data_IF_012279208031
#
_entry.id   IF_012279208031
#
_cell.length_a   1.000
_cell.length_b   1.000
_cell.length_c   1.000
_cell.angle_alpha   90.00
_cell.angle_beta   90.00
_cell.angle_gamma   90.00
#
_symmetry.space_group_name_H-M   'P 1'
#
loop_
_entity.id
_entity.type
_entity.pdbx_description
1 polymer ?
#
# COMPACT_ATOMS: atom_id res chain seq x y z
N UNK A 1 -43.74 -69.14 20.43
CA UNK A 1 -42.34 -69.27 19.65
C UNK A 1 -41.91 -68.12 19.71
N UNK A 2 -40.69 -67.50 20.15
CA UNK A 2 -39.32 -66.67 20.14
C UNK A 2 -38.10 -66.83 19.75
N UNK A 3 -38.26 -66.41 18.38
CA UNK A 3 -36.88 -66.56 17.64
C UNK A 3 -36.19 -65.12 17.75
N UNK A 4 -35.60 -65.12 19.34
CA UNK A 4 -34.89 -64.03 19.30
C UNK A 4 -33.16 -64.24 18.67
N UNK A 5 -32.92 -63.79 17.48
CA UNK A 5 -31.75 -63.78 16.84
C UNK A 5 -31.17 -62.51 17.26
N UNK A 6 -30.35 -62.62 18.42
CA UNK A 6 -29.63 -61.42 19.02
C UNK A 6 -28.32 -60.87 17.83
N UNK A 7 -28.37 -59.55 18.08
CA UNK A 7 -27.50 -58.65 17.28
C UNK A 7 -26.25 -58.56 17.93
N UNK A 8 -25.23 -59.15 16.97
CA UNK A 8 -23.66 -59.42 17.19
C UNK A 8 -23.12 -57.80 17.06
N UNK A 9 -22.84 -57.25 18.34
CA UNK A 9 -22.47 -55.85 18.61
C UNK A 9 -20.89 -56.86 18.09
N UNK A 10 -20.45 -55.75 17.37
CA UNK A 10 -19.50 -55.59 16.69
C UNK A 10 -18.69 -54.22 17.44
N UNK A 11 -18.27 -54.25 18.66
CA UNK A 11 -17.03 -53.14 19.51
C UNK A 11 -16.21 -53.13 18.89
N UNK A 12 -15.84 -51.96 18.09
CA UNK A 12 -14.73 -51.82 17.58
C UNK A 12 -14.21 -51.43 18.76
N UNK A 13 -12.50 -51.96 18.51
CA UNK A 13 -11.81 -51.88 20.10
C UNK A 13 -11.58 -50.41 20.06
N UNK A 14 -10.76 -50.02 21.69
CA UNK A 14 -10.45 -49.05 21.63
C UNK A 14 -9.42 -48.04 20.96
N UNK A 15 -8.41 -49.43 20.82
CA UNK A 15 -7.19 -48.59 20.05
C UNK A 15 -7.47 -48.25 18.51
N UNK A 16 -8.32 -48.99 17.34
CA UNK A 16 -9.27 -48.82 16.38
C UNK A 16 -9.77 -47.29 16.21
N UNK A 17 -10.72 -46.95 17.22
CA UNK A 17 -11.04 -45.99 17.60
C UNK A 17 -10.54 -44.81 17.51
N UNK A 18 -9.26 -44.62 18.57
CA UNK A 18 -8.29 -43.55 18.66
C UNK A 18 -7.75 -43.61 17.32
N UNK A 19 -7.29 -44.50 16.44
CA UNK A 19 -6.42 -44.64 15.29
C UNK A 19 -7.55 -43.79 14.32
N UNK A 20 -8.80 -44.27 14.30
CA UNK A 20 -9.42 -43.60 13.19
C UNK A 20 -9.88 -42.19 13.41
N UNK A 21 -9.55 -41.99 14.67
CA UNK A 21 -9.60 -40.22 15.19
C UNK A 21 -8.46 -39.71 14.88
N UNK A 22 -7.38 -40.11 15.19
CA UNK A 22 -6.14 -39.57 14.75
C UNK A 22 -6.04 -39.35 13.35
N UNK A 23 -6.21 -40.24 12.71
CA UNK A 23 -6.59 -40.15 10.62
C UNK A 23 -7.19 -39.18 10.40
N UNK A 24 -8.31 -38.97 11.52
CA UNK A 24 -9.43 -38.16 10.92
C UNK A 24 -8.85 -36.70 11.32
N UNK A 25 -8.43 -36.49 12.05
CA UNK A 25 -7.46 -35.17 13.17
C UNK A 25 -6.58 -34.84 11.71
N UNK A 26 -5.69 -35.47 11.25
CA UNK A 26 -4.59 -35.77 10.29
C UNK A 26 -4.95 -35.14 9.11
N UNK A 27 -6.35 -35.48 8.47
CA UNK A 27 -6.94 -35.05 7.29
C UNK A 27 -7.24 -33.89 7.50
N UNK A 28 -8.08 -33.54 8.47
CA UNK A 28 -8.51 -31.71 8.60
C UNK A 28 -6.81 -31.18 8.85
N UNK A 29 -6.31 -31.29 9.56
CA UNK A 29 -4.82 -30.16 10.13
C UNK A 29 -3.91 -30.20 8.48
N UNK A 30 -3.73 -31.89 7.40
CA UNK A 30 -3.43 -31.53 5.87
C UNK A 30 -4.63 -30.11 5.15
N UNK A 31 -5.65 -30.44 5.38
CA UNK A 31 -6.77 -29.68 4.61
C UNK A 31 -6.12 -28.21 5.10
N UNK A 32 -6.49 -28.01 6.47
CA UNK A 32 -6.24 -26.45 6.96
C UNK A 32 -4.95 -26.21 6.32
N UNK A 33 -3.81 -27.22 6.13
CA UNK A 33 -2.31 -26.43 5.74
C UNK A 33 -2.47 -26.02 4.15
N UNK A 34 -3.04 -26.39 3.45
CA UNK A 34 -3.44 -26.33 1.91
C UNK A 34 -4.18 -24.70 1.64
N UNK A 35 -5.25 -24.43 2.78
CA UNK A 35 -5.63 -23.10 2.62
C UNK A 35 -4.87 -22.01 3.22
N UNK A 36 -4.10 -22.24 4.13
CA UNK A 36 -3.30 -21.36 4.66
C UNK A 36 -2.84 -20.13 3.44
N UNK A 37 -1.59 -20.61 2.77
CA UNK A 37 -0.99 -19.80 2.01
C UNK A 37 -1.64 -18.95 0.74
N UNK A 38 -3.25 -19.56 0.27
CA UNK A 38 -4.09 -19.15 -0.56
C UNK A 38 -4.91 -17.61 0.24
N UNK A 39 -5.19 -18.45 1.27
CA UNK A 39 -5.67 -16.73 1.98
C UNK A 39 -4.91 -16.36 2.49
N UNK A 40 -3.65 -15.78 3.18
CA UNK A 40 -2.63 -14.99 2.73
C UNK A 40 -2.15 -14.45 1.71
N UNK A 41 -2.02 -15.11 0.83
CA UNK A 41 -1.86 -14.41 -0.81
C UNK A 41 -2.88 -13.43 -1.16
N UNK A 42 -4.71 -13.80 -0.67
CA UNK A 42 -5.83 -12.79 -1.77
C UNK A 42 -5.63 -11.72 -0.60
N UNK A 43 -5.30 -11.98 0.85
CA UNK A 43 -5.22 -11.09 1.46
C UNK A 43 -4.53 -10.02 1.62
N UNK A 44 -3.03 -9.96 1.26
CA UNK A 44 -1.76 -9.32 0.41
C UNK A 44 -2.32 -8.84 -0.32
N UNK A 45 -2.60 -9.28 -1.58
CA UNK A 45 -3.15 -9.07 -2.57
C UNK A 45 -3.84 -7.81 -2.32
N UNK A 46 -4.99 -8.01 -1.96
CA UNK A 46 -5.93 -6.91 -1.25
C UNK A 46 -5.47 -5.51 -0.66
N UNK A 47 -4.38 -5.83 0.22
CA UNK A 47 -3.71 -4.59 0.38
C UNK A 47 -2.52 -3.99 0.06
N UNK A 48 -2.13 -4.81 -0.75
CA UNK A 48 -1.21 -4.25 -2.37
C UNK A 48 -2.20 -3.26 -2.75
N UNK A 49 -2.99 -3.85 -3.84
CA UNK A 49 -4.27 -3.30 -4.42
C UNK A 49 -4.44 -1.70 -3.79
N UNK A 50 -5.00 -1.56 -2.13
CA UNK A 50 -5.15 -0.14 -1.55
C UNK A 50 -4.16 0.45 -1.37
N UNK A 51 -2.97 0.06 -1.63
CA UNK A 51 -1.71 0.64 -1.28
C UNK A 51 -1.38 1.59 -2.48
N UNK A 52 -1.45 0.76 -3.46
CA UNK A 52 -1.10 1.20 -4.90
C UNK A 52 -2.21 1.79 -5.52
N UNK A 53 -3.84 2.06 -5.21
CA UNK A 53 -4.50 3.05 -5.17
C UNK A 53 -3.94 4.15 -5.19
N UNK A 54 -3.88 4.23 -3.52
CA UNK A 54 -3.41 5.71 -2.70
C UNK A 54 -2.32 6.21 -3.42
N UNK A 55 -1.35 5.62 -3.44
CA UNK A 55 -0.16 6.29 -4.24
C UNK A 55 -0.13 7.14 -5.32
N UNK A 56 -0.71 7.35 -6.92
CA UNK A 56 -1.06 7.68 -7.86
C UNK A 56 -1.96 8.63 -7.42
N UNK A 57 -3.10 8.87 -6.70
CA UNK A 57 -4.06 9.66 -6.78
C UNK A 57 -3.83 11.13 -6.40
N UNK A 58 -2.28 11.52 -6.45
CA UNK A 58 -1.65 12.70 -6.02
C UNK A 58 -1.86 13.30 -4.45
N UNK A 59 -1.08 13.38 -3.94
CA UNK A 59 -1.59 14.50 -2.78
C UNK A 59 -1.17 15.62 -3.27
N UNK A 60 -1.78 16.69 -1.97
CA UNK A 60 -1.71 18.19 -2.36
C UNK A 60 -0.98 18.84 -3.22
N UNK A 61 -0.99 18.86 -4.17
CA UNK A 61 0.14 19.77 -5.53
C UNK A 61 0.00 20.99 -4.76
N UNK A 62 1.14 21.87 -4.63
CA UNK A 62 1.02 23.68 -4.90
C UNK A 62 2.09 24.16 -5.56
N UNK A 63 1.52 24.19 -6.73
CA UNK A 63 1.80 25.45 -7.93
C UNK A 63 2.54 26.74 -7.63
N UNK A 64 3.78 26.93 -7.30
CA UNK A 64 4.33 28.07 -7.22
C UNK A 64 4.83 29.16 -8.23
N UNK A 65 4.32 30.26 -8.49
CA UNK A 65 4.66 30.95 -9.18
C UNK A 65 6.25 31.50 -9.24
N UNK A 66 6.66 31.96 -10.51
CA UNK A 66 8.03 32.50 -10.75
C UNK A 66 8.82 33.07 -10.41
N UNK A 67 9.85 33.24 -9.58
CA UNK A 67 11.10 34.74 -9.22
C UNK A 67 11.79 34.83 -9.80
N UNK A 68 12.21 36.03 -9.96
CA UNK A 68 13.56 36.39 -10.83
C UNK A 68 14.29 37.01 -9.66
N UNK A 69 15.34 36.95 -9.31
CA UNK A 69 16.45 37.74 -8.46
C UNK A 69 17.58 38.29 -9.65
N UNK A 70 17.52 39.56 -9.44
CA UNK A 70 18.25 40.47 -10.15
C UNK A 70 19.12 40.95 -9.06
N UNK A 71 20.69 40.76 -9.48
CA UNK A 71 21.78 41.34 -8.81
C UNK A 71 21.91 42.68 -9.38
N UNK A 72 22.22 43.59 -8.47
CA UNK A 72 22.10 44.99 -8.73
C UNK A 72 23.42 45.67 -7.68
N UNK A 73 24.15 46.94 -8.17
CA UNK A 73 25.57 47.12 -7.50
C UNK A 73 24.93 48.57 -6.91
N UNK A 74 25.53 48.61 -5.88
CA UNK A 74 25.19 50.15 -5.09
C UNK A 74 26.53 50.32 -4.31
N UNK A 75 27.31 51.50 -5.43
CA UNK A 75 28.32 52.11 -5.03
C UNK A 75 27.92 52.57 -3.16
N UNK A 76 28.33 52.21 -2.09
CA UNK A 76 28.47 53.33 -1.07
C UNK A 76 29.57 53.93 -0.33
N UNK A 77 29.40 54.98 -0.39
CA UNK A 77 30.59 55.70 0.07
C UNK A 77 31.00 55.54 1.62
N UNK A 78 31.47 55.10 2.47
CA UNK A 78 32.09 54.81 3.03
C UNK A 78 33.63 55.34 3.26
N UNK A 79 33.73 55.89 4.32
CA UNK A 79 34.97 57.06 4.79
C UNK A 79 36.19 56.58 4.75
N UNK A 80 36.54 56.74 3.35
CA UNK A 80 38.05 56.75 2.64
C UNK A 80 37.84 56.34 1.01
N UNK A 81 36.83 55.87 0.61
CA UNK A 81 36.69 55.35 -0.77
C UNK A 81 35.38 54.81 -1.12
N UNK A 82 35.42 54.63 -2.51
CA UNK A 82 33.98 53.88 -2.97
C UNK A 82 34.07 52.24 -3.02
N UNK A 83 33.09 52.04 -1.97
CA UNK A 83 33.08 50.23 -2.15
C UNK A 83 31.37 50.30 -3.04
N UNK A 84 31.95 48.95 -3.76
CA UNK A 84 30.60 48.67 -4.46
C UNK A 84 30.22 47.34 -3.97
N UNK A 85 29.24 47.39 -3.90
CA UNK A 85 28.10 46.30 -2.74
C UNK A 85 27.40 45.86 -3.44
N UNK A 86 27.30 44.62 -3.94
CA UNK A 86 26.29 43.79 -4.60
C UNK A 86 25.20 43.30 -4.00
N UNK A 87 24.36 43.63 -4.18
CA UNK A 87 22.52 43.14 -3.59
C UNK A 87 22.35 42.36 -4.33
N UNK A 88 21.08 41.90 -3.92
CA UNK A 88 19.97 41.23 -4.47
C UNK A 88 18.64 41.54 -4.21
N UNK A 89 17.45 42.02 -5.75
CA UNK A 89 16.28 42.39 -5.63
C UNK A 89 15.82 41.25 -6.10
N UNK A 90 14.57 40.36 -5.25
CA UNK A 90 13.88 39.45 -5.83
C UNK A 90 12.01 40.29 -6.24
N UNK A 91 11.69 40.02 -7.19
CA UNK A 91 10.67 39.90 -7.83
C UNK A 91 9.83 38.99 -8.10
N UNK A 92 8.39 38.95 -7.68
CA UNK A 92 7.33 38.05 -7.50
C UNK A 92 6.32 38.33 -8.13
N UNK A 93 5.33 37.67 -8.86
CA UNK A 93 4.72 38.55 -10.16
C UNK A 93 3.14 38.68 -8.79
N UNK A 94 2.73 40.28 -9.02
CA UNK A 94 1.21 40.60 -8.42
C UNK A 94 0.30 39.66 -8.73
N UNK A 95 -0.08 38.97 -9.76
CA UNK A 95 -0.89 38.61 -10.14
C UNK A 95 -0.52 36.74 -11.13
N UNK A 96 -1.15 36.13 -10.76
CA UNK A 96 -0.26 34.71 -11.61
C UNK A 96 -1.44 33.94 -12.06
N UNK A 97 -1.53 33.64 -13.34
CA UNK A 97 -3.53 33.44 -13.97
C UNK A 97 -1.83 32.07 -14.43
N UNK A 98 -2.75 30.65 -14.05
CA UNK A 98 -2.15 29.47 -14.06
C UNK A 98 -3.18 28.40 -15.17
N UNK A 99 -3.05 28.06 -16.34
CA UNK A 99 -3.89 27.23 -16.98
C UNK A 99 -3.28 25.90 -17.00
N UNK A 100 -3.69 24.96 -16.68
CA UNK A 100 -3.23 23.54 -16.32
C UNK A 100 -3.95 22.45 -17.37
N UNK A 101 -3.57 22.14 -18.27
CA UNK A 101 -4.47 20.95 -18.68
C UNK A 101 -3.95 19.24 -17.83
N UNK A 102 -4.69 18.96 -16.85
CA UNK A 102 -4.55 17.42 -16.06
C UNK A 102 -4.82 16.79 -17.16
N UNK A 103 -3.63 15.58 -17.44
CA UNK A 103 -4.23 14.41 -18.60
C UNK A 103 -3.87 13.04 -17.85
N UNK A 104 -4.96 12.36 -17.02
CA UNK A 104 -5.01 11.96 -16.48
C UNK A 104 -4.93 11.05 -16.88
N UNK A 105 -3.96 9.61 -16.09
CA UNK A 105 -4.04 8.06 -17.51
C UNK A 105 -4.66 6.74 -16.04
N UNK A 106 -5.45 6.86 -17.30
CA UNK A 106 -6.18 5.30 -16.30
C UNK A 106 -5.43 4.30 -16.16
N UNK A 107 -4.78 3.74 -15.11
CA UNK A 107 -3.72 2.57 -15.18
C UNK A 107 -4.85 1.60 -14.96
N UNK A 108 -5.12 0.51 -15.59
CA UNK A 108 -5.68 -0.56 -15.23
C UNK A 108 -4.57 -1.13 -14.13
N UNK A 109 -5.30 -1.73 -12.72
CA UNK A 109 -3.87 -2.46 -12.34
C UNK A 109 -4.86 -3.97 -11.45
N UNK A 110 -5.15 -4.60 -12.27
CA UNK A 110 -5.97 -6.04 -12.11
C UNK A 110 -5.01 -7.12 -12.23
N UNK A 111 -5.07 -8.55 -11.39
CA UNK A 111 -4.71 -9.67 -11.80
C UNK A 111 -5.87 -10.12 -11.95
N UNK A 112 -6.82 -10.41 -13.40
CA UNK A 112 -5.60 -10.89 -14.11
C UNK A 112 -4.83 -10.09 -15.02
#
# INVERSE_FOLDING_TARGET
MNNGETPRRETLGLGMRLVLLGVMALVLLLASMLIYPLVTERMNNAEQAKVSIALPWGKKQTIGGPMIVVPFAVTVKEDGGDKLVVNQMVFIPDSLEIDVKVDPEVRARGIY
#
